data_IF_995907878227
#
_entry.id   IF_995907878227
#
_cell.length_a   1.000
_cell.length_b   1.000
_cell.length_c   1.000
_cell.angle_alpha   90.00
_cell.angle_beta   90.00
_cell.angle_gamma   90.00
#
_symmetry.space_group_name_H-M   'P 1'
#
loop_
_entity.id
_entity.type
_entity.pdbx_description
1 polymer ?
#
# COMPACT_ATOMS: atom_id res chain seq x y z
N UNK A 1 2.08 32.28 -12.08
CA UNK A 1 1.99 30.74 -11.52
C UNK A 1 2.09 29.81 -12.63
N UNK A 2 3.16 28.44 -12.46
CA UNK A 2 3.27 27.92 -13.70
C UNK A 2 2.36 27.02 -12.77
N UNK A 3 1.35 26.38 -14.27
CA UNK A 3 0.49 25.85 -14.80
C UNK A 3 1.41 24.39 -14.70
N UNK A 4 1.03 23.63 -13.50
CA UNK A 4 1.35 22.23 -13.81
C UNK A 4 0.08 21.28 -14.38
N UNK A 5 0.74 20.97 -15.59
CA UNK A 5 -0.69 20.33 -16.22
C UNK A 5 -1.00 18.63 -15.47
N UNK A 6 -2.52 18.68 -15.53
CA UNK A 6 -3.03 17.45 -15.02
C UNK A 6 -2.68 16.12 -15.67
N UNK A 7 -2.65 15.10 -15.55
CA UNK A 7 -1.95 13.34 -15.73
C UNK A 7 -3.36 12.98 -15.65
N UNK A 8 -4.16 12.45 -17.14
CA UNK A 8 -5.02 11.48 -17.29
C UNK A 8 -5.11 10.43 -17.13
N UNK A 9 -5.35 9.89 -16.20
CA UNK A 9 -5.39 8.03 -15.64
C UNK A 9 -6.06 7.54 -16.88
N UNK A 10 -5.09 6.33 -17.70
CA UNK A 10 -6.30 5.63 -18.44
C UNK A 10 -5.68 4.53 -18.48
N UNK A 11 -7.28 2.88 -18.32
CA UNK A 11 -7.19 2.12 -17.69
C UNK A 11 -6.57 1.53 -19.51
N UNK A 12 -5.39 0.87 -19.47
CA UNK A 12 -5.31 -0.33 -20.90
C UNK A 12 -5.22 -1.42 -20.83
N UNK A 13 -6.07 -2.16 -21.48
CA UNK A 13 -6.69 -3.41 -21.46
C UNK A 13 -5.85 -4.44 -22.64
N UNK A 14 -5.25 -4.64 -22.33
CA UNK A 14 -4.11 -5.20 -23.36
C UNK A 14 -4.66 -6.58 -24.49
N UNK A 15 -5.65 -7.09 -23.44
CA UNK A 15 -7.00 -8.48 -24.16
C UNK A 15 -7.30 -7.65 -25.03
N UNK A 16 -7.79 -6.33 -25.04
CA UNK A 16 -9.28 -5.71 -25.57
C UNK A 16 -8.21 -5.08 -26.95
N UNK A 17 -6.94 -4.80 -26.79
CA UNK A 17 -6.44 -3.52 -27.29
C UNK A 17 -4.62 -4.27 -27.90
N UNK A 18 -4.56 -5.09 -28.66
CA UNK A 18 -3.70 -5.53 -29.10
C UNK A 18 -2.12 -4.99 -29.73
N UNK A 19 -1.40 -4.54 -28.65
CA UNK A 19 -0.06 -4.11 -28.99
C UNK A 19 -0.09 -2.76 -30.00
N UNK A 20 -1.76 -2.18 -29.81
CA UNK A 20 -1.96 -0.54 -30.46
C UNK A 20 -1.53 0.69 -29.86
N UNK A 21 -1.57 1.46 -30.37
CA UNK A 21 -1.52 3.21 -29.51
C UNK A 21 -2.62 3.44 -28.79
N UNK A 22 -2.72 3.57 -27.66
CA UNK A 22 -4.35 4.38 -27.21
C UNK A 22 -4.39 5.07 -27.50
N UNK A 23 -5.58 5.63 -27.17
CA UNK A 23 -5.97 7.39 -27.50
C UNK A 23 -5.46 8.24 -26.21
N UNK A 24 -4.14 9.04 -26.25
CA UNK A 24 -3.74 9.84 -25.93
C UNK A 24 -4.28 10.95 -25.52
N UNK A 25 -4.39 12.15 -24.66
CA UNK A 25 -4.92 13.27 -24.35
C UNK A 25 -3.13 13.92 -24.66
N UNK A 26 -3.29 14.72 -25.45
CA UNK A 26 -2.37 15.31 -26.48
C UNK A 26 -2.17 17.20 -26.34
N UNK A 27 -3.11 17.31 -25.26
CA UNK A 27 -2.91 19.23 -25.12
C UNK A 27 -2.76 19.48 -23.76
N UNK A 28 -2.00 20.09 -23.60
CA UNK A 28 -1.68 20.49 -22.16
C UNK A 28 -2.25 19.61 -20.94
N UNK A 29 -1.50 18.15 -20.87
CA UNK A 29 -2.19 17.09 -20.24
C UNK A 29 -1.23 15.96 -20.23
N UNK A 30 -0.79 15.43 -19.15
CA UNK A 30 0.24 13.89 -19.52
C UNK A 30 -0.70 12.74 -19.34
N UNK A 31 -0.72 11.72 -19.38
CA UNK A 31 -0.81 10.48 -19.55
C UNK A 31 -0.64 9.31 -18.28
N UNK A 32 -0.74 9.50 -17.44
CA UNK A 32 -0.95 7.88 -16.16
C UNK A 32 -1.70 6.51 -16.93
N UNK A 33 -0.69 5.87 -17.90
CA UNK A 33 -1.22 4.77 -18.16
C UNK A 33 -0.96 3.34 -17.12
N UNK A 34 -2.23 2.91 -16.94
CA UNK A 34 -1.70 1.34 -15.95
C UNK A 34 -2.52 0.14 -17.38
N UNK A 35 -1.29 -0.59 -17.31
CA UNK A 35 -1.28 -1.30 -18.16
C UNK A 35 -2.62 -3.54 -17.38
N UNK A 36 -3.22 -3.75 -18.00
CA UNK A 36 -3.85 -4.58 -17.47
C UNK A 36 -4.12 -5.75 -18.72
N UNK A 37 -4.25 -6.91 -18.43
CA UNK A 37 -4.45 -8.09 -18.97
C UNK A 37 -5.94 -8.70 -18.18
N UNK A 38 -7.03 -8.63 -19.00
CA UNK A 38 -8.34 -8.61 -18.66
C UNK A 38 -8.15 -8.17 -16.69
N UNK A 39 -8.39 -8.51 -15.91
CA UNK A 39 -8.34 -8.54 -14.21
C UNK A 39 -7.15 -8.23 -13.45
N UNK A 40 -6.18 -8.61 -14.26
CA UNK A 40 -4.53 -8.56 -13.78
C UNK A 40 -4.10 -6.82 -14.58
N UNK A 41 -3.23 -6.41 -13.21
CA UNK A 41 -2.91 -4.95 -13.40
C UNK A 41 -1.31 -6.08 -13.82
N UNK A 42 -0.39 -4.95 -15.00
CA UNK A 42 0.97 -5.61 -14.91
C UNK A 42 2.13 -4.24 -14.97
N UNK A 43 1.63 -3.27 -15.21
CA UNK A 43 2.60 -1.97 -14.87
C UNK A 43 1.51 -0.79 -15.41
N UNK A 44 2.70 0.33 -15.14
CA UNK A 44 2.44 1.64 -15.34
C UNK A 44 3.20 2.08 -16.10
N UNK A 45 3.00 3.72 -17.21
CA UNK A 45 4.06 4.44 -17.62
C UNK A 45 3.56 5.95 -16.91
N UNK A 46 4.77 6.57 -16.83
CA UNK A 46 3.70 8.27 -17.29
C UNK A 46 4.21 8.65 -18.38
N UNK A 47 3.68 9.09 -19.13
CA UNK A 47 3.80 10.41 -20.56
C UNK A 47 3.87 11.44 -20.25
N UNK A 48 4.93 12.27 -20.29
CA UNK A 48 4.73 14.15 -19.96
C UNK A 48 3.36 14.91 -21.28
N UNK A 49 2.67 15.94 -21.14
CA UNK A 49 2.41 16.57 -21.81
C UNK A 49 2.74 16.89 -23.05
N UNK A 50 2.17 16.91 -24.14
CA UNK A 50 2.58 17.46 -24.93
C UNK A 50 3.69 17.05 -26.69
N UNK A 51 3.88 15.61 -25.54
CA UNK A 51 5.08 14.74 -26.29
C UNK A 51 4.37 13.83 -27.38
N UNK A 52 4.90 13.72 -28.78
CA UNK A 52 4.85 12.91 -29.55
C UNK A 52 5.42 11.66 -29.39
N UNK A 53 4.51 10.50 -29.46
CA UNK A 53 5.37 8.92 -28.78
C UNK A 53 4.85 8.17 -29.96
N UNK A 54 5.80 8.03 -31.09
CA UNK A 54 5.92 6.82 -31.86
C UNK A 54 5.25 5.56 -31.37
N UNK A 55 4.80 4.79 -32.28
CA UNK A 55 4.40 3.49 -31.59
C UNK A 55 5.38 2.87 -31.31
N UNK A 56 6.61 3.09 -32.10
CA UNK A 56 7.64 2.19 -31.88
C UNK A 56 8.13 2.46 -30.24
N UNK A 57 8.28 3.54 -29.63
CA UNK A 57 8.57 4.11 -28.49
C UNK A 57 7.52 4.01 -27.55
N UNK A 58 6.25 3.84 -27.86
CA UNK A 58 4.93 3.39 -27.02
C UNK A 58 5.41 1.88 -26.42
N UNK A 59 5.45 0.80 -27.52
CA UNK A 59 6.00 -0.43 -27.21
C UNK A 59 7.36 -0.86 -26.29
N UNK A 60 7.95 0.10 -26.70
CA UNK A 60 9.43 -0.40 -25.61
C UNK A 60 8.85 -0.10 -24.28
N UNK A 61 8.51 1.18 -24.06
CA UNK A 61 7.91 2.11 -22.38
C UNK A 61 6.91 0.89 -22.83
N UNK A 62 5.83 0.02 -22.84
CA UNK A 62 4.62 -0.89 -22.48
C UNK A 62 5.88 -2.12 -22.27
N UNK A 63 6.68 -2.33 -22.57
CA UNK A 63 7.50 -3.81 -22.49
C UNK A 63 8.10 -3.51 -21.57
N UNK A 64 9.04 -2.89 -20.55
CA UNK A 64 9.67 -2.45 -19.70
C UNK A 64 8.75 -2.27 -18.60
N UNK A 65 7.69 -1.48 -18.74
CA UNK A 65 6.44 -1.33 -17.45
C UNK A 65 5.95 -2.96 -17.28
N UNK A 66 5.44 -3.66 -18.38
CA UNK A 66 4.95 -4.87 -17.74
C UNK A 66 5.99 -5.76 -17.52
N UNK A 67 7.11 -6.06 -18.05
CA UNK A 67 8.15 -6.82 -17.58
C UNK A 67 8.03 -7.91 -16.31
N UNK A 68 7.94 -6.66 -15.26
CA UNK A 68 8.62 -7.59 -13.98
C UNK A 68 7.19 -8.39 -13.70
N UNK A 69 5.70 -8.10 -13.82
CA UNK A 69 5.01 -8.92 -13.66
C UNK A 69 4.83 -10.02 -14.51
N UNK A 70 5.20 -9.39 -15.75
CA UNK A 70 4.91 -10.71 -17.10
C UNK A 70 5.78 -11.77 -17.04
N UNK A 71 7.14 -11.53 -16.70
CA UNK A 71 8.43 -12.60 -16.41
C UNK A 71 7.71 -13.23 -15.31
N UNK A 72 7.23 -12.86 -14.21
CA UNK A 72 7.03 -13.71 -12.83
C UNK A 72 5.84 -14.46 -13.35
N UNK A 73 4.62 -14.29 -13.93
CA UNK A 73 3.75 -15.10 -14.37
C UNK A 73 4.37 -16.15 -15.28
N UNK A 74 5.69 -16.02 -16.28
CA UNK A 74 5.77 -16.58 -17.45
C UNK A 74 6.55 -17.96 -16.67
N UNK A 75 7.65 -17.27 -15.64
CA UNK A 75 8.10 -18.45 -14.78
C UNK A 75 7.48 -19.10 -14.02
N UNK A 76 6.45 -18.52 -13.31
CA UNK A 76 5.31 -19.81 -12.51
C UNK A 76 4.87 -20.73 -13.29
N UNK A 77 4.57 -20.47 -14.64
CA UNK A 77 3.78 -21.30 -15.48
C UNK A 77 5.27 -22.60 -16.31
N UNK A 78 6.44 -21.81 -15.71
CA UNK A 78 7.34 -22.67 -16.75
C UNK A 78 7.39 -22.60 -17.78
N UNK A 79 6.99 -21.81 -18.58
CA UNK A 79 6.52 -21.03 -20.43
C UNK A 79 7.50 -19.58 -20.38
N UNK A 80 8.51 -19.30 -20.31
CA UNK A 80 9.38 -18.67 -20.35
C UNK A 80 9.68 -18.57 -21.67
N UNK A 81 9.56 -17.12 -22.58
CA UNK A 81 9.96 -16.84 -24.05
C UNK A 81 10.91 -15.48 -24.47
N UNK A 82 11.30 -15.35 -25.14
CA UNK A 82 11.63 -13.65 -25.74
C UNK A 82 10.44 -12.94 -26.15
N UNK A 83 9.45 -13.16 -25.20
CA UNK A 83 8.19 -11.92 -26.15
C UNK A 83 8.32 -10.95 -25.84
N UNK A 84 9.27 -10.14 -25.72
CA UNK A 84 9.55 -8.68 -26.04
C UNK A 84 9.95 -8.58 -27.43
N UNK A 85 10.28 -9.76 -28.38
CA UNK A 85 10.77 -9.64 -30.18
C UNK A 85 9.39 -9.64 -30.08
N UNK A 86 8.08 -10.13 -29.61
CA UNK A 86 7.19 -10.25 -30.38
C UNK A 86 5.98 -8.77 -30.42
N UNK A 87 6.61 -8.01 -29.23
CA UNK A 87 6.08 -6.78 -29.14
C UNK A 87 6.85 -5.63 -30.00
N UNK A 88 8.10 -5.99 -30.38
CA UNK A 88 9.15 -5.00 -31.07
C UNK A 88 8.56 -5.10 -32.38
N UNK A 89 8.61 -6.87 -32.49
CA UNK A 89 8.48 -7.24 -34.18
C UNK A 89 6.89 -7.07 -34.62
N UNK A 90 5.90 -6.55 -33.40
CA UNK A 90 4.37 -6.40 -33.64
C UNK A 90 3.59 -7.75 -34.36
N UNK A 91 4.25 -8.62 -33.31
CA UNK A 91 3.44 -9.83 -33.59
C UNK A 91 2.22 -10.25 -32.18
N UNK A 92 1.08 -9.72 -32.64
CA UNK A 92 0.40 -9.67 -31.62
C UNK A 92 -0.71 -10.87 -31.40
N UNK A 93 -0.60 -11.34 -32.36
CA UNK A 93 -1.15 -13.07 -32.36
C UNK A 93 -0.28 -13.49 -31.45
N UNK A 94 0.53 -13.96 -31.42
CA UNK A 94 1.61 -14.89 -31.06
C UNK A 94 1.77 -14.59 -29.49
N UNK A 95 2.10 -13.22 -29.52
CA UNK A 95 2.20 -12.64 -27.96
C UNK A 95 0.72 -12.94 -27.00
N UNK A 96 -0.55 -12.93 -27.98
CA UNK A 96 -1.85 -12.74 -27.31
C UNK A 96 -1.74 -14.14 -26.91
N UNK A 97 -1.55 -15.25 -27.68
CA UNK A 97 -2.45 -16.69 -27.27
C UNK A 97 -0.76 -17.01 -26.09
N UNK A 98 0.75 -16.29 -26.09
CA UNK A 98 1.28 -16.67 -25.01
C UNK A 98 0.84 -16.14 -23.63
N UNK A 99 0.39 -14.67 -23.86
CA UNK A 99 -0.02 -13.95 -22.48
C UNK A 99 -1.73 -14.86 -22.31
N UNK A 100 -2.30 -15.30 -22.69
CA UNK A 100 -3.67 -16.06 -22.41
C UNK A 100 -3.35 -17.44 -21.27
N UNK A 101 -1.82 -17.97 -22.23
CA UNK A 101 -1.53 -19.28 -21.26
C UNK A 101 -1.13 -18.89 -20.59
N UNK A 102 0.02 -17.88 -20.55
CA UNK A 102 0.89 -18.00 -18.82
C UNK A 102 -0.49 -17.55 -17.54
N UNK A 103 -1.14 -16.79 -18.01
CA UNK A 103 -2.20 -16.22 -17.32
C UNK A 103 -3.73 -16.95 -16.81
N UNK A 104 -3.61 -18.29 -17.81
CA UNK A 104 -4.71 -19.06 -17.36
C UNK A 104 -5.21 -19.33 -16.39
N UNK A 105 -4.02 -19.61 -15.32
CA UNK A 105 -4.11 -20.36 -14.05
C UNK A 105 -5.01 -19.13 -13.41
N UNK A 106 -4.60 -17.91 -13.27
CA UNK A 106 -5.26 -16.84 -12.28
C UNK A 106 -6.72 -16.23 -13.12
N UNK A 107 -7.10 -16.78 -13.91
CA UNK A 107 -8.22 -16.43 -14.87
C UNK A 107 -9.52 -17.27 -14.75
N UNK A 108 -9.02 -18.59 -14.84
CA UNK A 108 -9.78 -19.20 -14.85
C UNK A 108 -10.75 -20.01 -13.49
N UNK A 109 -10.44 -19.28 -12.20
CA UNK A 109 -11.02 -19.53 -10.68
C UNK A 109 -12.90 -19.35 -10.74
N UNK A 110 -13.51 -20.09 -10.15
CA UNK A 110 -14.19 -20.42 -9.66
C UNK A 110 -14.77 -18.86 -8.64
N UNK A 111 -15.28 -17.76 -8.76
CA UNK A 111 -15.70 -16.60 -7.45
C UNK A 111 -16.54 -17.28 -6.89
N UNK A 112 -16.54 -17.45 -5.53
CA UNK A 112 -17.14 -17.56 -4.33
C UNK A 112 -18.20 -16.27 -4.44
N UNK A 113 -19.86 -16.83 -4.43
CA UNK A 113 -20.62 -15.69 -4.30
C UNK A 113 -20.38 -14.81 -2.86
N UNK A 114 -19.99 -15.17 -1.60
CA UNK A 114 -19.30 -15.07 -0.70
C UNK A 114 -18.37 -15.14 0.32
N UNK A 115 -17.83 -14.97 0.91
CA UNK A 115 -16.50 -15.71 1.74
C UNK A 115 -16.38 -14.82 3.43
N UNK A 116 -15.75 -15.99 4.09
CA UNK A 116 -15.09 -15.27 5.67
C UNK A 116 -14.08 -14.28 5.44
N UNK A 117 -14.53 -13.22 5.29
CA UNK A 117 -13.87 -11.50 5.82
C UNK A 117 -14.95 -10.99 6.36
N UNK A 118 -14.25 -10.21 7.35
CA UNK A 118 -14.71 -8.92 7.90
C UNK A 118 -13.88 -7.75 7.35
N UNK A 119 -14.84 -6.68 6.37
CA UNK A 119 -14.30 -5.49 5.89
C UNK A 119 -14.50 -4.41 6.95
N UNK A 120 -13.22 -4.08 7.46
CA UNK A 120 -13.60 -2.83 8.38
C UNK A 120 -13.34 -1.69 7.78
N UNK A 121 -14.10 -0.28 7.98
CA UNK A 121 -13.58 1.08 7.61
C UNK A 121 -13.95 1.71 8.81
N UNK A 122 -12.67 2.74 8.81
CA UNK A 122 -12.34 3.55 9.87
C UNK A 122 -13.07 5.00 8.98
N UNK A 123 -13.96 5.72 9.85
CA UNK A 123 -13.94 7.02 9.16
C UNK A 123 -13.89 8.08 10.50
N UNK A 124 -14.05 9.51 9.83
CA UNK A 124 -14.42 10.60 11.35
C UNK A 124 -14.49 11.82 10.18
N UNK A 125 -16.15 11.87 10.59
CA UNK A 125 -16.19 13.37 9.69
C UNK A 125 -16.59 13.07 8.24
N UNK A 126 -16.47 12.23 7.34
CA UNK A 126 -16.33 12.16 6.28
C UNK A 126 -17.28 11.46 5.61
N UNK A 127 -18.99 11.94 6.19
CA UNK A 127 -19.71 10.59 5.60
C UNK A 127 -19.84 10.89 4.11
N UNK A 128 -19.61 12.24 3.03
CA UNK A 128 -19.96 11.68 1.49
C UNK A 128 -18.82 10.53 0.95
N UNK A 129 -17.78 10.56 1.59
CA UNK A 129 -16.30 9.29 1.33
C UNK A 129 -17.08 7.89 1.41
N UNK A 130 -17.23 7.92 2.50
CA UNK A 130 -18.03 6.52 3.15
C UNK A 130 -19.48 6.22 2.64
N UNK A 131 -20.04 7.51 2.17
CA UNK A 131 -21.27 7.01 1.24
C UNK A 131 -20.73 6.01 -0.18
N UNK A 132 -19.65 6.96 -0.48
CA UNK A 132 -19.18 6.41 -2.17
C UNK A 132 -18.59 5.33 -1.80
N UNK A 133 -17.37 4.82 -0.59
CA UNK A 133 -16.68 3.45 -0.43
C UNK A 133 -18.03 2.59 -0.27
N UNK A 134 -19.25 2.86 0.28
CA UNK A 134 -20.21 1.78 0.62
C UNK A 134 -21.30 1.32 -0.67
N UNK A 135 -21.32 2.52 -1.19
CA UNK A 135 -22.11 1.80 -2.78
C UNK A 135 -20.91 1.27 -3.57
N UNK A 136 -19.66 1.73 -3.47
CA UNK A 136 -18.32 0.80 -4.49
C UNK A 136 -18.62 -0.58 -4.04
N UNK A 137 -18.57 -0.73 -2.42
CA UNK A 137 -18.93 -2.11 -2.42
C UNK A 137 -19.95 -2.86 -2.41
N UNK A 138 -21.07 -2.72 -2.71
CA UNK A 138 -22.09 -3.29 -3.48
C UNK A 138 -22.26 -3.77 -4.67
N UNK A 139 -21.16 -3.47 -5.52
CA UNK A 139 -20.47 -3.76 -6.72
C UNK A 139 -19.27 -4.96 -7.09
N UNK A 140 -19.10 -5.08 -5.41
CA UNK A 140 -18.44 -7.00 -5.22
C UNK A 140 -19.04 -8.37 -6.32
N UNK A 141 -17.73 -8.53 -7.27
CA UNK A 141 -18.30 -9.79 -7.51
C UNK A 141 -18.49 -10.73 -6.00
N UNK A 142 -17.82 -10.93 -5.04
CA UNK A 142 -17.67 -11.59 -4.12
C UNK A 142 -18.12 -10.73 -2.75
N UNK A 143 -18.66 -11.21 -2.11
CA UNK A 143 -19.35 -9.87 -0.97
C UNK A 143 -18.46 -10.88 -0.08
N UNK A 144 -18.19 -10.00 1.32
CA UNK A 144 -17.53 -10.55 2.21
C UNK A 144 -18.97 -10.43 3.39
N UNK A 145 -18.68 -11.63 4.52
CA UNK A 145 -20.02 -11.81 5.34
C UNK A 145 -19.80 -10.43 6.02
N UNK A 146 -19.13 -9.44 6.43
CA UNK A 146 -19.61 -8.49 7.21
C UNK A 146 -18.77 -7.54 6.78
N UNK A 147 -19.19 -6.17 6.87
CA UNK A 147 -18.40 -4.91 6.71
C UNK A 147 -19.05 -3.90 8.09
N UNK A 148 -17.99 -3.66 8.67
CA UNK A 148 -18.04 -2.94 9.98
C UNK A 148 -17.30 -1.07 9.46
N UNK A 149 -18.30 -0.17 10.11
CA UNK A 149 -18.09 0.99 9.78
C UNK A 149 -17.47 1.00 11.36
N UNK A 150 -16.46 1.63 11.97
CA UNK A 150 -15.94 2.27 12.51
C UNK A 150 -16.10 3.75 12.23
N UNK A 151 -17.10 4.71 13.44
CA UNK A 151 -17.35 5.62 13.14
C UNK A 151 -16.38 6.71 14.58
N UNK A 152 -14.75 7.19 14.28
CA UNK A 152 -14.03 7.63 15.03
C UNK A 152 -13.98 8.86 15.72
N UNK A 153 -14.30 9.23 17.09
CA UNK A 153 -14.57 10.54 17.25
C UNK A 153 -15.84 11.48 16.64
N UNK A 154 -16.79 11.37 16.15
CA UNK A 154 -17.50 11.62 15.30
C UNK A 154 -18.12 13.23 15.71
N UNK A 155 -18.29 14.36 15.22
CA UNK A 155 -18.95 15.22 16.02
C UNK A 155 -20.28 15.67 15.40
N UNK A 156 -20.61 14.68 14.68
CA UNK A 156 -22.26 14.96 14.01
C UNK A 156 -22.79 13.04 13.89
N UNK A 157 -23.79 13.28 13.66
CA UNK A 157 -24.38 11.92 12.86
C UNK A 157 -24.98 11.53 11.84
N UNK A 158 -23.62 12.44 10.75
CA UNK A 158 -23.54 12.16 9.26
C UNK A 158 -23.02 10.80 9.12
N UNK A 159 -22.40 10.26 9.81
CA UNK A 159 -21.66 9.19 8.91
C UNK A 159 -22.92 7.91 9.25
N UNK A 160 -23.18 8.02 10.29
CA UNK A 160 -24.37 6.97 11.26
C UNK A 160 -25.61 7.02 9.61
N UNK A 161 -25.73 8.06 9.82
CA UNK A 161 -27.27 8.23 8.95
C UNK A 161 -26.75 7.45 7.44
N UNK A 162 -25.71 7.93 6.83
CA UNK A 162 -24.98 7.00 5.55
C UNK A 162 -25.38 5.53 5.81
N UNK A 163 -24.52 5.07 6.91
CA UNK A 163 -24.74 3.52 7.02
C UNK A 163 -26.23 3.22 7.21
N UNK A 164 -27.39 3.50 7.76
CA UNK A 164 -28.35 3.18 7.69
C UNK A 164 -29.15 3.17 6.47
N UNK A 165 -28.55 3.51 5.29
CA UNK A 165 -29.26 3.37 3.83
C UNK A 165 -27.97 1.75 3.48
N UNK A 166 -27.37 1.37 3.81
CA UNK A 166 -26.80 0.30 3.87
C UNK A 166 -27.37 -1.01 4.29
N UNK A 167 -27.92 -2.14 4.14
CA UNK A 167 -28.29 -3.48 4.41
C UNK A 167 -26.92 -4.24 5.01
N UNK A 168 -26.81 -4.97 5.98
CA UNK A 168 -25.72 -5.90 6.60
C UNK A 168 -24.51 -4.69 6.96
N UNK A 169 -24.28 -3.55 7.27
CA UNK A 169 -22.92 -2.76 7.57
C UNK A 169 -23.39 -2.64 9.01
N UNK A 170 -22.55 -3.36 9.83
CA UNK A 170 -22.45 -2.88 11.26
C UNK A 170 -21.99 -1.81 11.32
N UNK A 171 -22.53 -0.74 11.80
CA UNK A 171 -22.29 0.37 12.20
C UNK A 171 -21.76 0.86 14.35
N UNK A 172 -20.56 0.99 14.39
CA UNK A 172 -19.61 0.89 15.51
C UNK A 172 -19.02 2.45 15.75
N UNK A 173 -19.54 2.77 16.80
CA UNK A 173 -19.38 4.49 17.56
C UNK A 173 -18.13 4.34 18.50
N UNK A 174 -16.65 5.05 17.91
CA UNK A 174 -15.49 4.68 18.97
C UNK A 174 -15.21 5.87 19.34
N UNK A 175 -15.36 6.58 20.67
CA UNK A 175 -15.42 7.85 21.13
C UNK A 175 -14.23 8.01 21.43
N UNK A 176 -12.75 7.83 21.00
CA UNK A 176 -11.54 8.02 21.53
C UNK A 176 -10.88 8.12 19.89
N UNK A 177 -10.09 10.00 19.68
CA UNK A 177 -10.29 9.73 18.18
C UNK A 177 -8.56 9.69 18.21
N UNK A 178 -8.23 8.71 17.23
CA UNK A 178 -7.54 7.58 16.26
C UNK A 178 -7.63 6.61 15.68
N UNK A 179 -6.95 6.96 14.38
CA UNK A 179 -7.19 5.91 13.18
C UNK A 179 -6.45 4.42 14.08
N UNK A 180 -6.12 4.26 14.22
CA UNK A 180 -5.65 2.56 14.80
C UNK A 180 -6.27 2.31 16.22
N UNK A 181 -6.50 3.82 16.99
CA UNK A 181 -7.78 2.89 17.96
C UNK A 181 -8.88 3.01 16.89
N UNK A 182 -9.57 3.38 16.16
CA UNK A 182 -10.48 2.71 15.34
C UNK A 182 -10.56 1.39 14.47
N UNK A 183 -8.82 0.87 14.14
CA UNK A 183 -8.70 -0.19 13.82
C UNK A 183 -8.41 -1.10 14.92
N UNK A 184 -8.58 -1.02 16.06
CA UNK A 184 -8.39 -1.52 16.84
C UNK A 184 -9.90 -2.25 17.74
N UNK A 185 -10.45 -0.96 17.45
CA UNK A 185 -12.41 -1.48 17.86
C UNK A 185 -13.07 -2.02 16.42
N UNK A 186 -12.82 -2.36 15.48
CA UNK A 186 -13.05 -2.89 14.37
C UNK A 186 -12.36 -4.66 14.50
N UNK A 187 -11.07 -4.41 14.63
CA UNK A 187 -10.96 -5.67 15.28
C UNK A 187 -11.26 -6.45 16.11
N UNK A 188 -11.62 -5.80 17.48
CA UNK A 188 -12.69 -5.99 18.73
C UNK A 188 -13.90 -6.47 17.76
N UNK A 189 -14.59 -5.93 16.72
CA UNK A 189 -15.67 -6.09 16.20
C UNK A 189 -15.81 -7.16 15.30
N UNK A 190 -14.68 -7.59 14.36
CA UNK A 190 -15.04 -8.76 13.11
C UNK A 190 -14.86 -9.75 14.07
N UNK A 191 -16.00 -10.30 13.35
CA UNK A 191 -15.96 -12.07 14.00
C UNK A 191 -15.59 -12.94 13.17
N UNK A 192 -15.17 -12.39 11.68
CA UNK A 192 -14.15 -13.42 10.78
C UNK A 192 -12.80 -13.56 11.19
N UNK A 193 -12.05 -14.85 10.76
CA UNK A 193 -10.95 -15.17 10.71
C UNK A 193 -10.15 -14.62 9.85
N UNK A 194 -10.45 -13.94 9.45
CA UNK A 194 -9.32 -12.54 8.26
C UNK A 194 -10.18 -10.93 8.28
N UNK A 195 -9.84 -10.39 8.68
CA UNK A 195 -10.02 -8.78 9.24
C UNK A 195 -9.23 -7.96 7.45
N UNK A 196 -9.90 -7.23 6.91
CA UNK A 196 -9.43 -6.33 6.31
C UNK A 196 -9.72 -5.03 6.47
N UNK A 197 -8.92 -3.94 5.90
CA UNK A 197 -9.07 -2.78 6.47
C UNK A 197 -9.09 -1.92 4.47
N UNK A 198 -9.90 -1.01 4.38
CA UNK A 198 -10.47 -0.15 3.40
C UNK A 198 -10.35 1.11 4.08
N UNK A 199 -9.99 2.26 3.43
CA UNK A 199 -10.11 3.73 4.06
C UNK A 199 -11.41 4.19 3.28
N UNK A 200 -11.88 5.32 4.01
CA UNK A 200 -13.02 5.64 3.22
C UNK A 200 -13.12 6.85 2.24
N UNK A 201 -11.97 7.15 1.64
CA UNK A 201 -11.20 7.47 0.70
C UNK A 201 -10.57 6.33 -0.52
N UNK A 202 -10.92 5.37 -0.29
CA UNK A 202 -10.08 4.33 -1.27
C UNK A 202 -11.53 3.87 -2.14
N UNK A 203 -11.61 3.35 -3.22
CA UNK A 203 -12.58 2.54 -4.33
C UNK A 203 -11.76 1.16 -4.59
N UNK A 204 -12.60 0.05 -4.40
CA UNK A 204 -12.19 -1.00 -4.48
C UNK A 204 -12.18 -1.56 -5.79
N UNK A 205 -11.41 -2.46 -6.12
CA UNK A 205 -11.59 -3.27 -7.74
C UNK A 205 -12.43 -4.31 -7.20
N UNK A 206 -13.65 -4.57 -8.52
CA UNK A 206 -14.70 -5.66 -8.27
C UNK A 206 -14.27 -6.91 -7.57
N UNK A 207 -12.98 -7.43 -7.70
CA UNK A 207 -12.32 -9.09 -6.87
C UNK A 207 -12.04 -8.75 -5.83
N UNK A 208 -11.46 -7.66 -5.80
CA UNK A 208 -10.73 -6.87 -4.46
C UNK A 208 -10.78 -8.36 -3.11
N UNK A 209 -12.25 -8.41 -3.02
CA UNK A 209 -12.71 -9.29 -1.89
C UNK A 209 -12.07 -10.80 -1.75
N UNK A 210 -12.31 -11.19 -3.02
CA UNK A 210 -11.57 -12.30 -3.66
C UNK A 210 -10.58 -12.61 -3.39
N UNK A 211 -9.47 -11.81 -3.61
CA UNK A 211 -7.74 -11.78 -4.21
C UNK A 211 -7.68 -11.70 -2.98
N UNK A 212 -8.53 -11.44 -1.59
CA UNK A 212 -8.01 -10.75 -0.25
C UNK A 212 -8.04 -12.47 0.41
N UNK A 213 -9.28 -12.91 -0.07
CA UNK A 213 -10.06 -14.60 0.79
C UNK A 213 -8.62 -15.41 0.19
N UNK A 214 -8.51 -15.11 -1.50
CA UNK A 214 -7.77 -16.49 -2.13
C UNK A 214 -6.08 -16.52 -1.17
N UNK A 215 -5.66 -15.03 -1.08
CA UNK A 215 -4.34 -14.94 -0.71
C UNK A 215 -4.09 -16.13 0.65
N UNK A 216 -5.15 -15.78 1.56
CA UNK A 216 -5.49 -16.45 3.01
C UNK A 216 -6.36 -18.12 2.89
N UNK A 217 -5.74 -18.65 1.59
CA UNK A 217 -6.16 -20.04 1.27
C UNK A 217 -4.77 -20.27 1.92
N UNK A 218 -3.45 -19.26 1.56
CA UNK A 218 -2.38 -20.34 2.14
C UNK A 218 -2.27 -20.22 3.56
N UNK A 219 -2.57 -21.03 4.79
CA UNK A 219 -2.28 -20.88 5.71
C UNK A 219 -1.18 -19.79 6.29
N UNK A 220 0.01 -20.31 5.86
CA UNK A 220 1.06 -19.66 6.14
C UNK A 220 1.16 -18.45 6.23
N UNK A 221 0.28 -17.37 5.31
CA UNK A 221 0.23 -15.83 5.19
C UNK A 221 -0.57 -15.44 6.37
N UNK A 222 0.13 -14.24 7.54
CA UNK A 222 -0.61 -13.96 8.88
C UNK A 222 -0.66 -12.82 8.09
N UNK A 223 -0.47 -11.81 6.80
CA UNK A 223 -1.10 -10.63 6.75
C UNK A 223 -0.61 -10.23 4.78
N UNK A 224 -1.37 -9.65 4.71
CA UNK A 224 -1.21 -9.04 3.01
C UNK A 224 -1.53 -7.63 2.87
N UNK A 225 -0.90 -7.05 2.05
CA UNK A 225 -0.68 -5.81 1.40
C UNK A 225 -1.36 -6.00 0.03
N UNK A 226 -1.76 -4.84 -0.79
CA UNK A 226 -1.88 -5.25 -2.11
C UNK A 226 -1.69 -3.96 -3.21
N UNK A 227 -1.77 -3.77 -4.31
CA UNK A 227 -1.66 -2.64 -5.02
C UNK A 227 -2.06 -1.44 -5.09
N UNK A 228 -2.03 -0.32 -4.60
CA UNK A 228 -2.62 0.81 -4.60
C UNK A 228 -2.19 1.86 -5.96
N UNK A 229 -3.49 2.15 -6.28
CA UNK A 229 -3.20 3.44 -7.73
C UNK A 229 -4.00 4.14 -7.43
N UNK A 230 -3.24 5.50 -8.14
CA UNK A 230 -3.78 6.83 -7.88
C UNK A 230 -5.07 6.85 -8.76
N UNK A 231 -6.02 7.16 -8.02
CA UNK A 231 -7.59 7.32 -8.33
C UNK A 231 -7.29 8.60 -9.43
N UNK A 232 -6.91 9.46 -9.14
CA UNK A 232 -6.79 11.03 -10.19
C UNK A 232 -5.30 11.36 -9.79
N UNK A 233 -4.91 12.58 -10.95
CA UNK A 233 -3.53 13.67 -10.79
C UNK A 233 -3.30 14.75 -11.53
N UNK A 234 -4.99 15.16 -10.86
CA UNK A 234 -5.22 16.83 -11.59
C UNK A 234 -4.45 17.77 -10.65
N UNK A 235 -4.03 17.81 -9.79
CA UNK A 235 -2.93 18.37 -9.07
C UNK A 235 -1.77 18.15 -9.04
N UNK A 236 -0.70 19.39 -8.94
CA UNK A 236 0.96 19.36 -8.70
C UNK A 236 0.73 18.40 -7.19
N UNK A 237 -0.19 18.30 -5.96
CA UNK A 237 0.24 17.64 -4.72
C UNK A 237 0.30 16.75 -4.90
N UNK A 238 -0.69 16.02 -6.05
CA UNK A 238 -1.15 14.34 -6.29
C UNK A 238 -0.24 13.84 -7.32
N UNK A 239 0.73 14.53 -8.21
CA UNK A 239 1.56 13.96 -8.78
C UNK A 239 2.76 14.19 -7.83
N UNK A 240 3.35 14.78 -7.24
CA UNK A 240 4.37 14.80 -6.30
C UNK A 240 4.44 13.26 -5.45
N UNK A 241 2.92 13.35 -4.77
CA UNK A 241 2.78 12.19 -4.32
C UNK A 241 2.94 10.99 -4.77
N UNK A 242 2.34 10.88 -5.94
CA UNK A 242 1.94 9.31 -6.76
C UNK A 242 3.61 9.23 -7.45
N UNK A 243 4.57 9.88 -7.32
CA UNK A 243 5.96 10.06 -8.18
C UNK A 243 6.87 9.77 -7.03
N UNK A 244 6.57 9.87 -5.85
CA UNK A 244 7.78 9.84 -5.22
C UNK A 244 7.43 9.52 -3.72
N UNK A 245 6.16 9.09 -3.35
CA UNK A 245 6.06 8.79 -1.68
C UNK A 245 4.33 7.55 -2.18
N UNK A 246 4.41 7.33 -3.81
CA UNK A 246 3.19 6.22 -3.61
C UNK A 246 3.22 5.03 -3.02
N UNK A 247 1.94 4.70 -2.72
CA UNK A 247 1.63 3.29 -2.15
C UNK A 247 2.06 2.18 -2.87
N UNK A 248 1.81 2.34 -4.50
CA UNK A 248 1.98 0.94 -5.51
C UNK A 248 3.44 0.34 -5.13
N UNK A 249 3.93 -0.75 -5.27
CA UNK A 249 4.73 -1.40 -4.60
C UNK A 249 5.35 -2.41 -5.82
N UNK A 250 4.84 -2.25 -7.32
CA UNK A 250 4.70 -2.90 -7.86
C UNK A 250 3.96 -3.75 -8.14
N UNK A 251 3.74 -4.54 -9.51
CA UNK A 251 2.31 -5.54 -9.93
C UNK A 251 3.28 -6.99 -9.65
N UNK A 252 3.84 -7.33 -8.92
CA UNK A 252 4.58 -8.75 -8.80
C UNK A 252 4.32 -9.05 -7.04
N UNK A 253 3.77 -10.43 -7.48
CA UNK A 253 3.93 -10.99 -6.22
C UNK A 253 4.96 -10.70 -5.28
N UNK A 254 4.95 -10.87 -4.32
CA UNK A 254 6.11 -10.64 -3.18
C UNK A 254 5.98 -11.04 -1.86
N UNK A 255 6.46 -11.78 -1.29
CA UNK A 255 6.93 -12.73 0.07
C UNK A 255 8.02 -12.05 1.06
N UNK A 256 6.94 -11.40 2.20
CA UNK A 256 8.37 -11.04 3.28
C UNK A 256 8.07 -11.95 4.13
N UNK A 257 9.49 -12.47 4.77
CA UNK A 257 9.37 -13.24 5.61
C UNK A 257 10.76 -13.19 6.37
N UNK A 258 10.52 -14.47 7.39
CA UNK A 258 11.67 -14.08 8.24
C UNK A 258 13.34 -13.84 7.69
N UNK A 259 13.48 -14.85 6.16
CA UNK A 259 14.95 -14.29 5.53
C UNK A 259 14.73 -12.86 5.18
N UNK A 260 13.75 -12.25 4.85
CA UNK A 260 13.71 -11.03 4.28
C UNK A 260 14.09 -9.74 5.59
N UNK A 261 13.57 -10.47 6.66
CA UNK A 261 13.24 -9.84 8.25
C UNK A 261 15.16 -9.91 8.26
N UNK A 262 15.52 -11.00 8.67
CA UNK A 262 16.88 -11.04 9.21
C UNK A 262 17.98 -10.44 8.14
N UNK A 263 17.72 -10.59 6.67
CA UNK A 263 18.68 -10.06 5.99
C UNK A 263 18.66 -8.37 5.70
N UNK A 264 17.56 -7.74 6.67
CA UNK A 264 17.50 -6.45 6.16
C UNK A 264 17.99 -5.96 7.86
N UNK A 265 17.63 -6.59 8.75
CA UNK A 265 18.01 -6.40 10.04
C UNK A 265 19.01 -5.56 10.61
N UNK A 266 19.85 -5.76 10.11
CA UNK A 266 21.17 -4.56 10.31
C UNK A 266 21.06 -3.49 9.37
N UNK A 267 20.36 -3.48 8.60
CA UNK A 267 19.94 -2.33 7.97
C UNK A 267 18.60 -1.23 8.23
N UNK A 268 17.87 -1.64 8.89
CA UNK A 268 16.80 -1.23 9.64
C UNK A 268 15.97 -1.59 9.08
N UNK A 269 15.56 -2.70 8.64
CA UNK A 269 14.50 -3.24 7.95
C UNK A 269 13.54 -2.44 7.28
N UNK A 270 13.28 -2.32 5.93
CA UNK A 270 12.15 -1.14 5.08
C UNK A 270 10.88 -2.05 5.16
N UNK A 271 10.43 -2.22 6.52
CA UNK A 271 9.16 -2.57 6.63
C UNK A 271 8.13 -1.55 5.67
N UNK A 272 8.45 0.29 5.56
CA UNK A 272 7.37 0.68 5.02
C UNK A 272 7.26 0.39 3.57
N UNK A 273 8.30 -0.72 2.52
CA UNK A 273 8.17 -1.35 1.37
C UNK A 273 7.41 -2.26 1.29
N UNK A 274 6.86 -2.89 2.27
CA UNK A 274 5.69 -4.12 2.63
C UNK A 274 4.47 -3.54 1.38
N UNK A 275 3.80 -2.34 1.82
CA UNK A 275 2.48 -2.03 1.51
C UNK A 275 1.74 -0.50 2.07
N UNK A 276 0.53 0.02 2.31
CA UNK A 276 -0.04 0.61 2.98
C UNK A 276 -0.88 -0.07 3.71
N UNK A 277 -1.59 1.10 4.78
CA UNK A 277 -2.51 0.92 5.78
C UNK A 277 -4.18 0.94 4.69
N UNK A 278 -3.74 1.57 3.21
CA UNK A 278 -5.38 1.75 2.98
C UNK A 278 -5.65 0.40 1.75
N UNK A 279 -4.66 -0.40 1.86
CA UNK A 279 -5.12 -2.05 1.25
C UNK A 279 -3.94 -2.65 1.94
N UNK A 280 -4.42 -3.58 3.04
CA UNK A 280 -4.12 -4.44 4.20
C UNK A 280 -5.23 -5.54 4.63
N UNK A 281 -4.78 -6.81 4.96
CA UNK A 281 -5.96 -7.42 5.28
C UNK A 281 -4.42 -8.65 6.51
N UNK A 282 -5.43 -9.48 7.28
CA UNK A 282 -4.79 -9.74 8.65
C UNK A 282 -5.52 -10.83 9.06
N UNK A 283 -4.99 -12.50 9.01
CA UNK A 283 -5.74 -13.42 9.96
C UNK A 283 -5.95 -12.99 11.56
N UNK A 284 -7.06 -12.87 11.99
CA UNK A 284 -7.18 -12.47 13.06
C UNK A 284 -6.12 -13.05 14.13
N UNK A 285 -6.10 -13.90 14.07
CA UNK A 285 -5.24 -14.65 15.39
C UNK A 285 -3.64 -14.05 15.33
N UNK A 286 -3.65 -13.23 14.66
CA UNK A 286 -2.09 -12.30 14.48
C UNK A 286 -2.07 -11.54 15.72
N UNK A 287 -3.52 -11.19 15.79
CA UNK A 287 -3.24 -9.82 16.72
C UNK A 287 -2.82 -10.65 18.58
N UNK A 288 -3.85 -11.94 18.39
CA UNK A 288 -3.42 -12.79 19.62
C UNK A 288 -1.74 -13.06 19.66
N UNK A 289 -1.03 -12.81 19.05
CA UNK A 289 0.50 -13.22 18.69
C UNK A 289 1.11 -11.89 18.88
N UNK A 290 1.15 -10.75 18.06
CA UNK A 290 1.83 -10.19 17.79
C UNK A 290 1.38 -8.29 18.72
N UNK A 291 0.07 -8.98 19.31
CA UNK A 291 -0.47 -7.40 19.83
C UNK A 291 -1.33 -6.67 18.62
N UNK A 292 -2.33 -5.54 19.05
CA UNK A 292 -3.12 -4.30 18.42
C UNK A 292 -2.43 -3.85 17.70
N UNK A 293 -2.87 -2.80 16.94
CA UNK A 293 -1.84 -1.14 16.65
C UNK A 293 -1.72 -0.23 17.96
N UNK A 294 -0.02 -0.14 17.66
CA UNK A 294 0.16 1.14 19.18
C UNK A 294 -0.39 2.31 18.88
N UNK A 295 -1.26 2.68 19.49
CA UNK A 295 -1.69 3.99 19.59
C UNK A 295 -1.04 5.16 20.00
N UNK A 296 0.21 5.00 20.59
CA UNK A 296 1.13 5.93 20.31
C UNK A 296 1.87 6.51 18.65
N UNK A 297 1.62 5.50 18.07
CA UNK A 297 1.77 5.99 16.54
C UNK A 297 0.37 6.66 15.67
N UNK A 298 -0.78 6.66 16.29
CA UNK A 298 -1.97 7.24 15.45
C UNK A 298 -2.09 8.92 15.36
N UNK A 299 -2.73 8.55 14.41
CA UNK A 299 -3.17 10.46 13.66
C UNK A 299 -3.93 10.67 15.50
N UNK A 300 -3.41 11.45 15.82
CA UNK A 300 -3.43 12.94 16.54
C UNK A 300 -2.35 12.81 17.76
N UNK A 301 -1.92 11.35 17.71
CA UNK A 301 -0.11 11.17 18.24
C UNK A 301 1.18 11.32 17.94
N UNK A 302 2.08 10.33 17.81
CA UNK A 302 3.30 10.68 16.45
C UNK A 302 2.26 11.13 15.09
N UNK A 303 1.53 10.45 14.85
CA UNK A 303 1.18 11.10 12.73
C UNK A 303 0.43 10.11 12.74
N UNK A 304 1.18 9.05 12.20
CA UNK A 304 0.86 8.05 11.24
C UNK A 304 2.24 6.86 10.76
N UNK A 305 2.03 6.01 11.63
CA UNK A 305 3.30 4.58 10.78
C UNK A 305 2.73 3.14 11.57
N UNK A 306 1.18 3.36 12.18
CA UNK A 306 0.77 2.30 13.11
C UNK A 306 0.96 0.76 11.88
N UNK A 307 0.72 1.11 10.52
CA UNK A 307 0.96 -0.23 9.70
C UNK A 307 2.35 -0.62 9.47
N UNK A 308 3.48 0.52 8.73
CA UNK A 308 4.47 0.35 9.20
C UNK A 308 5.26 -1.04 10.55
N UNK A 309 4.91 -0.56 11.92
CA UNK A 309 4.96 -0.90 12.92
C UNK A 309 4.28 -2.33 13.24
N UNK A 310 2.91 -2.85 12.79
CA UNK A 310 2.48 -3.84 12.84
C UNK A 310 3.19 -4.56 11.66
N UNK A 311 3.82 -4.63 10.82
CA UNK A 311 4.27 -5.48 9.53
C UNK A 311 6.10 -5.69 10.01
N UNK A 312 6.97 -4.76 10.98
CA UNK A 312 7.70 -4.80 11.42
C UNK A 312 7.19 -6.13 12.92
N UNK A 313 6.11 -5.95 13.41
CA UNK A 313 6.42 -6.84 14.78
C UNK A 313 5.91 -8.26 14.10
N UNK A 314 5.25 -8.45 12.66
CA UNK A 314 4.65 -9.43 12.13
C UNK A 314 5.99 -10.18 12.10
N UNK A 315 7.06 -9.45 11.21
CA UNK A 315 8.24 -10.42 10.75
C UNK A 315 9.13 -10.31 11.88
N UNK A 316 9.16 -9.98 13.00
CA UNK A 316 9.93 -10.09 14.11
C UNK A 316 9.59 -11.04 14.80
N UNK A 317 8.59 -11.91 14.81
CA UNK A 317 8.14 -12.60 15.19
C UNK A 317 7.86 -13.99 14.83
N UNK A 318 8.86 -13.88 13.41
CA UNK A 318 8.79 -15.06 12.20
C UNK A 318 8.09 -15.10 11.59
N UNK A 319 6.89 -14.42 11.41
CA UNK A 319 5.50 -14.54 10.56
C UNK A 319 5.89 -14.09 9.06
N UNK A 320 4.92 -15.29 8.28
CA UNK A 320 4.69 -14.19 6.49
C UNK A 320 3.99 -13.10 6.43
N UNK A 321 4.54 -11.64 5.31
CA UNK A 321 3.64 -11.38 4.94
C UNK A 321 3.47 -11.45 3.51
N UNK A 322 2.53 -11.27 2.56
CA UNK A 322 2.35 -11.33 1.46
C UNK A 322 2.01 -10.29 0.25
N UNK A 323 2.27 -9.99 -0.64
CA UNK A 323 2.19 -8.56 -1.30
C UNK A 323 1.77 -9.25 -2.49
N UNK A 324 0.00 -8.85 -2.32
CA UNK A 324 -0.85 -9.43 -3.57
C UNK A 324 -1.34 -8.44 -4.47
N UNK A 325 -0.91 -8.03 -5.75
CA UNK A 325 -0.65 -6.94 -6.54
C UNK A 325 -2.15 -7.17 -6.70
N UNK A 326 -3.00 -8.42 -7.28
CA UNK A 326 -3.93 -8.40 -7.67
C UNK A 326 -5.54 -8.24 -6.52
N UNK A 327 -5.24 -7.72 -5.80
CA UNK A 327 -5.92 -7.04 -4.73
C UNK A 327 -5.63 -5.59 -5.04
N UNK A 328 -6.37 -5.35 -6.20
CA UNK A 328 -5.91 -3.67 -6.52
C UNK A 328 -6.80 -2.54 -5.58
N UNK A 329 -6.75 -1.36 -5.17
CA UNK A 329 -7.47 -0.26 -4.83
C UNK A 329 -7.28 0.80 -5.32
N UNK A 330 -7.93 1.88 -5.43
CA UNK A 330 -7.72 3.33 -5.86
C UNK A 330 -7.74 4.51 -4.92
N UNK A 331 -6.81 4.97 -5.06
CA UNK A 331 -6.57 6.25 -3.41
C UNK A 331 -6.60 7.47 -4.08
N UNK A 332 -7.73 8.28 -3.22
CA UNK A 332 -7.39 9.82 -3.26
C UNK A 332 -6.71 10.54 -2.61
N UNK A 333 -5.90 10.87 -3.07
CA UNK A 333 -4.10 11.52 -2.71
C UNK A 333 -4.84 13.35 -2.54
N UNK A 334 -4.05 13.53 -1.53
CA UNK A 334 -4.57 15.49 -1.13
C UNK A 334 -3.88 16.22 -2.16
N UNK A 335 -5.24 17.08 -2.69
CA UNK A 335 -5.36 17.98 -4.15
C UNK A 335 -4.38 19.04 -3.66
N UNK A 336 -4.26 19.44 -2.18
CA UNK A 336 -3.89 20.74 -2.07
C UNK A 336 -2.27 20.77 -1.61
N UNK A 337 -1.53 21.85 -2.25
CA UNK A 337 -0.11 21.44 -1.84
C UNK A 337 0.57 21.32 -0.13
N UNK A 338 -0.26 22.42 0.82
CA UNK A 338 -0.89 22.40 1.93
C UNK A 338 -0.65 21.46 2.83
N UNK A 339 -2.29 20.66 2.47
CA UNK A 339 -2.70 18.88 2.46
C UNK A 339 -1.48 17.75 2.55
N UNK A 340 -0.90 17.77 1.13
CA UNK A 340 0.04 16.98 1.05
C UNK A 340 1.32 17.15 2.33
N UNK A 341 2.15 18.72 2.09
CA UNK A 341 2.83 18.60 3.46
C UNK A 341 3.06 18.55 5.16
N UNK A 342 1.15 18.83 5.10
CA UNK A 342 0.98 18.37 6.81
C UNK A 342 0.86 16.73 6.66
N UNK A 343 0.07 15.89 5.63
CA UNK A 343 0.58 14.86 5.39
C UNK A 343 2.39 13.76 5.46
N UNK A 344 2.87 14.63 5.02
CA UNK A 344 4.18 14.17 4.68
C UNK A 344 5.07 14.83 6.19
N UNK A 345 4.35 15.79 7.00
CA UNK A 345 4.99 16.14 7.95
C UNK A 345 5.22 14.94 9.36
N UNK A 346 3.26 14.16 8.81
CA UNK A 346 3.12 13.16 9.93
C UNK A 346 3.81 11.95 9.60
N UNK A 347 4.19 11.70 8.24
CA UNK A 347 4.77 10.46 7.84
C UNK A 347 6.17 10.08 8.91
N UNK A 348 6.77 11.85 8.44
CA UNK A 348 8.04 11.57 8.79
C UNK A 348 8.09 11.60 10.21
N UNK A 349 7.12 12.36 11.20
CA UNK A 349 6.83 12.08 12.76
C UNK A 349 6.75 10.87 13.19
N UNK A 350 5.81 10.08 12.31
CA UNK A 350 5.37 8.94 12.96
C UNK A 350 6.83 7.64 12.32
N UNK A 351 6.93 7.77 11.02
CA UNK A 351 8.09 7.28 10.88
C UNK A 351 9.35 7.08 11.79
N UNK A 352 9.79 8.68 12.32
CA UNK A 352 11.10 8.23 13.51
C UNK A 352 10.69 7.47 14.64
N UNK A 353 9.15 7.76 14.86
CA UNK A 353 8.69 7.76 16.40
C UNK A 353 9.00 5.98 15.94
N UNK A 354 8.37 5.19 15.16
CA UNK A 354 8.39 3.81 15.15
C UNK A 354 9.61 3.55 14.96
N UNK A 355 10.42 4.02 14.02
CA UNK A 355 11.90 3.49 14.18
C UNK A 355 12.91 3.25 15.20
N UNK A 356 12.59 4.56 16.27
CA UNK A 356 13.17 4.71 17.65
C UNK A 356 12.58 3.49 18.44
N UNK A 357 11.05 3.10 18.47
CA UNK A 357 10.32 2.32 19.29
C UNK A 357 10.86 0.85 18.72
N UNK A 358 10.92 0.86 17.39
CA UNK A 358 12.05 -0.89 16.78
C UNK A 358 13.32 -1.13 17.19
N UNK A 359 13.80 0.21 17.22
CA UNK A 359 15.29 0.62 17.82
C UNK A 359 15.29 -0.17 18.92
N UNK A 360 14.71 0.21 19.90
CA UNK A 360 14.81 -0.42 21.56
C UNK A 360 13.93 -1.89 21.74
N UNK A 361 13.24 -1.83 20.80
CA UNK A 361 12.65 -3.61 21.00
C UNK A 361 13.74 -4.31 20.11
N UNK A 362 14.52 -4.01 19.25
CA UNK A 362 15.71 -5.03 18.32
C UNK A 362 16.96 -3.80 18.44
N UNK A 363 18.00 -3.80 19.28
CA UNK A 363 18.93 -3.08 19.06
C UNK A 363 19.80 -3.57 17.73
N UNK A 364 19.76 -4.84 17.15
CA UNK A 364 20.24 -5.04 15.95
C UNK A 364 19.77 -4.29 15.00
N UNK A 365 18.87 -3.81 15.01
CA UNK A 365 18.01 -3.13 14.26
C UNK A 365 18.75 -2.06 13.07
N UNK A 366 19.64 -1.45 14.11
CA UNK A 366 20.35 -0.54 13.00
C UNK A 366 19.89 0.75 13.06
N UNK A 367 18.65 1.00 13.01
CA UNK A 367 17.76 2.50 12.66
C UNK A 367 18.96 3.99 13.34
N UNK A 368 19.77 3.46 13.95
CA UNK A 368 20.22 4.69 14.15
C UNK A 368 21.06 5.04 13.21
N UNK A 369 21.82 4.48 12.44
CA UNK A 369 22.71 4.80 11.24
C UNK A 369 21.96 5.53 10.24
N UNK A 370 20.10 4.54 10.26
CA UNK A 370 19.92 5.70 9.10
C UNK A 370 19.58 7.17 9.49
N UNK A 371 18.88 7.36 10.32
CA UNK A 371 18.86 8.47 11.35
C UNK A 371 19.78 9.56 11.03
N UNK A 372 21.19 8.59 11.91
CA UNK A 372 21.98 9.77 11.95
C UNK A 372 23.36 9.65 10.71
N UNK A 373 23.16 9.04 9.50
CA UNK A 373 24.33 9.20 8.92
C UNK A 373 23.31 8.88 7.76
N UNK A 374 22.39 8.23 6.96
CA UNK A 374 21.80 7.85 5.68
C UNK A 374 21.00 9.23 5.66
N UNK A 375 20.07 9.44 6.39
CA UNK A 375 19.18 10.83 6.26
C UNK A 375 19.70 12.39 6.40
N UNK A 376 21.15 12.80 6.69
CA UNK A 376 21.27 13.86 7.02
C UNK A 376 22.25 13.85 5.36
N UNK A 377 22.61 12.75 4.86
CA UNK A 377 23.40 13.22 3.79
C UNK A 377 22.10 13.13 2.56
N UNK A 378 21.44 12.42 2.47
CA UNK A 378 20.25 12.49 1.47
C UNK A 378 19.54 13.79 1.17
N UNK A 379 19.07 14.19 2.59
CA UNK A 379 18.21 15.41 2.81
C UNK A 379 19.16 16.08 2.03
N UNK A 380 21.02 16.66 2.88
CA UNK A 380 21.68 17.81 2.01
C UNK A 380 21.38 17.34 0.50
N UNK A 381 21.55 16.51 0.28
CA UNK A 381 21.17 16.27 -1.20
C UNK A 381 20.37 16.76 -2.14
N UNK A 382 19.06 16.22 -1.62
CA UNK A 382 17.94 16.85 -1.90
C UNK A 382 17.80 18.75 -1.76
N UNK A 383 18.03 18.64 -0.81
CA UNK A 383 18.36 20.21 -0.91
C UNK A 383 19.25 20.93 -2.08
N UNK A 384 20.27 20.60 -1.76
CA UNK A 384 21.08 21.37 -3.20
C UNK A 384 20.80 20.78 -4.21
N UNK A 385 20.10 19.89 -4.58
CA UNK A 385 19.50 19.58 -5.62
C UNK A 385 18.15 20.46 -5.96
N UNK A 386 17.54 20.79 -5.34
CA UNK A 386 16.08 21.99 -5.30
C UNK A 386 16.64 23.50 -5.38
N UNK A 387 17.46 23.92 -5.07
CA UNK A 387 18.22 25.59 -5.04
C UNK A 387 18.41 25.97 -5.92
N UNK A 388 18.33 27.02 -6.34
CA UNK A 388 17.66 27.81 -5.59
C UNK A 388 16.24 27.77 -5.80
N UNK A 389 15.32 27.12 -6.61
CA UNK A 389 13.99 27.29 -6.68
C UNK A 389 13.39 26.00 -6.66
N UNK A 390 12.70 25.44 -5.73
CA UNK A 390 12.47 24.20 -5.10
C UNK A 390 10.66 24.02 -6.35
N UNK A 391 10.92 22.98 -6.51
CA UNK A 391 9.79 22.61 -7.73
C UNK A 391 9.85 21.19 -7.61
N UNK A 392 8.46 20.40 -7.96
CA UNK A 392 7.83 18.62 -8.01
C UNK A 392 8.55 18.64 -6.32
N UNK A 393 9.19 17.11 -6.34
CA UNK A 393 9.54 16.64 -4.57
C UNK A 393 10.36 17.68 -3.85
N UNK A 394 10.84 18.68 -4.41
CA UNK A 394 11.54 19.43 -3.42
C UNK A 394 10.91 20.31 -2.92
N UNK A 395 9.37 20.58 -3.18
CA UNK A 395 8.68 21.64 -2.70
C UNK A 395 8.25 20.70 -1.08
N UNK A 396 8.27 19.52 -1.27
CA UNK A 396 8.45 18.88 0.42
C UNK A 396 9.17 18.89 1.67
N UNK A 397 10.46 18.99 1.01
CA UNK A 397 11.79 18.45 1.91
C UNK A 397 11.52 19.30 3.66
N UNK A 398 11.03 20.88 3.20
CA UNK A 398 11.09 21.25 4.80
C UNK A 398 10.18 20.78 5.90
N UNK A 399 8.82 20.16 4.88
CA UNK A 399 7.90 19.58 5.94
C UNK A 399 8.45 18.06 6.39
N UNK A 400 9.39 17.06 5.73
CA UNK A 400 10.23 16.18 6.07
C UNK A 400 10.84 16.40 7.24
N UNK A 401 11.89 17.32 6.46
CA UNK A 401 12.94 18.13 8.17
C UNK A 401 12.26 18.35 9.44
N UNK A 402 11.32 18.94 9.03
CA UNK A 402 10.14 19.15 10.70
C UNK A 402 9.60 18.00 11.18
N UNK A 403 9.03 17.26 10.26
CA UNK A 403 8.67 16.05 10.61
C UNK A 403 9.60 14.95 10.89
N UNK A 404 10.97 14.74 10.70
CA UNK A 404 11.82 14.14 11.21
C UNK A 404 12.18 14.57 12.68
N UNK A 405 12.52 15.69 13.02
CA UNK A 405 13.20 16.93 14.37
C UNK A 405 11.50 16.26 14.98
N UNK A 406 10.25 16.88 15.03
CA UNK A 406 9.05 16.07 15.32
C UNK A 406 8.98 15.41 16.25
N UNK A 407 9.46 14.20 15.12
CA UNK A 407 9.05 12.84 15.63
C UNK A 407 10.51 12.64 16.48
N UNK A 408 11.59 12.73 16.63
CA UNK A 408 12.99 12.52 17.63
C UNK A 408 12.37 13.47 18.87
N UNK A 409 11.70 14.39 18.70
CA UNK A 409 11.09 15.41 20.34
C UNK A 409 10.14 14.42 20.81
N UNK A 410 8.96 14.14 20.04
CA UNK A 410 7.50 13.37 20.45
C UNK A 410 8.12 12.06 20.78
N UNK A 411 9.01 11.24 20.24
CA UNK A 411 9.98 10.08 20.77
C UNK A 411 10.17 9.95 22.29
N UNK A 412 10.92 11.03 22.70
CA UNK A 412 11.49 11.23 23.78
C UNK A 412 10.97 11.89 25.41
N UNK A 413 9.62 12.59 24.61
CA UNK A 413 8.57 12.73 25.85
C UNK A 413 7.74 11.76 25.82
N UNK A 414 7.19 10.50 24.91
CA UNK A 414 6.14 9.82 24.74
C UNK A 414 6.97 8.28 24.67
N UNK A 415 7.98 8.25 24.15
CA UNK A 415 8.01 6.65 24.16
C UNK A 415 8.28 5.55 25.38
N UNK A 416 8.09 6.11 26.35
CA UNK A 416 7.74 5.05 27.36
C UNK A 416 6.43 4.90 27.64
N UNK A 417 5.56 5.09 27.40
CA UNK A 417 4.26 4.95 26.68
C UNK A 417 3.29 4.07 25.78
N UNK A 418 4.28 3.27 25.24
CA UNK A 418 4.24 2.21 24.52
C UNK A 418 3.13 0.98 24.34
N UNK A 419 2.51 1.03 24.04
CA UNK A 419 1.47 -0.36 24.94
C UNK A 419 1.95 -1.41 24.14
N UNK A 420 2.89 -1.48 23.45
CA UNK A 420 4.21 -2.90 23.40
C UNK A 420 4.71 -3.58 24.27
N UNK A 421 4.24 -5.05 24.98
CA UNK A 421 4.83 -6.33 26.02
C UNK A 421 6.44 -5.82 25.59
N UNK A 422 6.78 -5.45 27.04
CA UNK A 422 8.48 -5.66 26.64
C UNK A 422 9.28 -7.24 26.73
N UNK A 423 8.15 -8.04 26.65
CA UNK A 423 8.45 -9.72 26.88
C UNK A 423 8.71 -10.72 25.16
N UNK A 424 8.70 -9.69 24.54
CA UNK A 424 9.21 -10.50 22.82
C UNK A 424 10.51 -9.81 22.71
N UNK A 425 10.90 -9.67 23.78
CA UNK A 425 12.36 -9.27 23.45
C UNK A 425 13.31 -11.08 23.88
N UNK A 426 12.46 -11.96 24.50
CA UNK A 426 13.13 -13.34 24.85
C UNK A 426 12.55 -14.46 23.42
N UNK A 427 11.79 -14.18 22.67
CA UNK A 427 11.77 -15.20 21.87
C UNK A 427 12.33 -15.09 20.45
N UNK A 428 12.80 -13.84 20.41
CA UNK A 428 14.22 -13.42 19.29
C UNK A 428 15.35 -13.97 20.20
N UNK A 429 15.69 -14.02 21.36
CA UNK A 429 17.07 -14.74 21.90
C UNK A 429 16.95 -16.05 22.13
N UNK A 430 15.40 -16.57 22.06
CA UNK A 430 15.70 -17.91 21.92
C UNK A 430 15.62 -18.74 20.34
N UNK A 431 15.12 -18.29 20.06
CA UNK A 431 14.93 -18.42 18.20
C UNK A 431 16.93 -18.39 17.73
N UNK A 432 17.54 -17.37 17.91
CA UNK A 432 18.53 -17.49 17.18
C UNK A 432 19.65 -17.90 17.75
N UNK A 433 19.72 -18.49 19.18
CA UNK A 433 20.29 -19.67 19.88
C UNK A 433 19.95 -20.47 19.37
N UNK A 434 19.25 -21.70 18.75
CA UNK A 434 18.96 -22.82 18.14
C UNK A 434 19.14 -22.89 17.16
N UNK A 435 19.48 -22.00 15.80
CA UNK A 435 19.92 -22.29 14.73
C UNK A 435 21.83 -22.39 14.67
N UNK A 436 22.77 -22.13 15.49
CA UNK A 436 23.70 -22.40 16.20
C UNK A 436 23.98 -23.63 16.84
N UNK A 437 23.24 -24.83 16.68
CA UNK A 437 23.84 -26.22 17.95
C UNK A 437 23.19 -26.96 16.93
N UNK A 438 22.54 -26.97 15.49
CA UNK A 438 22.61 -28.61 14.65
C UNK A 438 23.82 -28.38 14.03
N UNK A 439 25.02 -28.31 14.15
CA UNK A 439 26.28 -28.97 13.25
C UNK A 439 26.93 -29.45 14.20
N UNK A 440 26.84 -30.68 14.81
CA UNK A 440 28.27 -31.62 14.82
C UNK A 440 27.67 -33.57 14.99
#
# INVERSE_FOLDING_TARGET
MEVHAPYHISHVYLDKQLLTLPKLKTEQQGNYLVFWWDQIALGHVFLEPDQELPLTEYLQKLAKAIEPAVNQYANSSNYMVDWQQWIVNQKPEDWAVWMQAILQAHHSQTIPNRVDISVVICTRNRASHLQRCLVMLQELKCVPVEIIVIDNAPSDDSSHRVVELFKEVLYVKEPRPGLDIARNTGIMKATSPIVAFVDDDVEVHPLWVHQVWKTFQNPNIAAMTGLVIASELNTEAQQIFEQHWSFNRGYEDKVYDSNFFSSNLHHGPPVWEIGAGANMAFRKSVFEKVGYFDELLDVGAAGCNGDSEMWYRILADGLTIYYNPRAVVYHEHRKELSGLKKQIFFYMRGFIAAALLQQKLNPQADYKRLLLQVYPKFYFLLVARGFPRFRGRSRTIWAEMKGIISGLAFYLRNGKHSSIPRNQTASAKRKLTTAEVVTN
#
